data_IF_515941467674
#
_entry.id   IF_515941467674
#
_cell.length_a   1.000
_cell.length_b   1.000
_cell.length_c   1.000
_cell.angle_alpha   90.00
_cell.angle_beta   90.00
_cell.angle_gamma   90.00
#
_symmetry.space_group_name_H-M   'P 1'
#
loop_
_entity.id
_entity.type
_entity.pdbx_description
1 polymer ?
#
# COMPACT_ATOMS: atom_id res chain seq x y z
N UNK A 1 -1.51 10.27 -10.09
CA UNK A 1 -0.35 9.46 -9.72
C UNK A 1 0.45 8.89 -10.74
N UNK A 2 1.47 8.93 -10.27
CA UNK A 2 3.03 8.41 -11.38
C UNK A 2 2.26 7.87 -12.27
N UNK A 3 2.92 8.15 -13.79
CA UNK A 3 2.37 7.09 -15.18
C UNK A 3 3.39 6.13 -14.57
N UNK A 4 4.73 6.03 -14.25
CA UNK A 4 5.84 5.15 -14.28
C UNK A 4 5.20 3.76 -12.75
N UNK A 5 5.34 2.59 -13.67
CA UNK A 5 5.54 1.66 -12.84
C UNK A 5 6.68 1.62 -11.97
N UNK A 6 5.96 1.09 -10.37
CA UNK A 6 6.80 1.04 -9.28
C UNK A 6 7.41 -0.33 -9.41
N UNK A 7 8.93 -0.30 -9.21
CA UNK A 7 10.16 -1.09 -9.46
C UNK A 7 10.52 -1.88 -8.50
N UNK A 8 10.80 -3.18 -7.98
CA UNK A 8 11.26 -3.52 -6.87
C UNK A 8 12.35 -3.36 -6.34
N UNK A 9 12.57 -3.08 -5.41
CA UNK A 9 14.00 -2.77 -4.46
C UNK A 9 14.49 -1.28 -4.54
N UNK A 10 13.08 -0.62 -4.54
CA UNK A 10 13.80 1.35 -5.08
C UNK A 10 12.59 2.03 -3.71
N UNK A 11 13.42 2.90 -3.75
CA UNK A 11 12.57 4.61 -3.09
C UNK A 11 11.74 5.20 -3.79
N UNK A 12 10.55 5.17 -2.99
CA UNK A 12 9.64 6.20 -3.33
C UNK A 12 9.21 7.17 -2.57
N UNK A 13 8.53 8.23 -3.31
CA UNK A 13 7.47 9.58 -2.47
C UNK A 13 6.62 9.01 -3.19
N UNK A 14 5.59 8.94 -2.66
CA UNK A 14 4.01 8.10 -3.25
C UNK A 14 3.34 9.32 -2.49
N UNK A 15 2.26 9.97 -3.70
CA UNK A 15 1.50 11.09 -2.70
C UNK A 15 0.40 11.02 -3.51
N UNK A 16 -0.55 11.67 -3.36
CA UNK A 16 -2.06 11.98 -4.38
C UNK A 16 -2.85 12.88 -3.45
N UNK A 17 -3.70 13.34 -4.14
CA UNK A 17 -4.28 14.42 -3.72
C UNK A 17 -5.82 14.67 -4.28
N UNK A 18 -6.72 14.96 -3.35
CA UNK A 18 -8.04 14.54 -4.00
C UNK A 18 -8.57 15.60 -5.22
N UNK A 19 -9.05 15.25 -6.74
CA UNK A 19 -9.91 15.66 -7.48
C UNK A 19 -10.34 17.46 -6.57
N UNK A 20 -10.29 18.30 -7.64
CA UNK A 20 -10.70 19.56 -7.21
C UNK A 20 -11.35 19.91 -5.81
N UNK A 21 -9.71 19.69 -5.18
CA UNK A 21 -9.58 20.44 -3.77
C UNK A 21 -10.31 19.22 -2.58
N UNK A 22 -11.01 18.42 -3.57
CA UNK A 22 -12.28 17.75 -2.30
C UNK A 22 -10.92 16.94 -1.35
N UNK A 23 -11.94 16.48 -0.11
CA UNK A 23 -10.99 16.09 1.05
C UNK A 23 -10.98 14.59 0.64
N UNK A 24 -9.94 13.87 0.63
CA UNK A 24 -9.76 12.07 0.47
C UNK A 24 -10.24 12.15 2.38
N UNK A 25 -9.93 12.31 3.68
CA UNK A 25 -10.64 11.85 4.83
C UNK A 25 -11.44 12.93 5.38
N UNK A 26 -12.81 12.70 5.43
CA UNK A 26 -13.59 13.23 5.62
C UNK A 26 -13.92 13.43 7.08
N UNK A 27 -13.90 12.31 7.90
CA UNK A 27 -14.13 11.91 8.88
C UNK A 27 -13.06 11.45 10.00
N UNK A 28 -12.88 11.82 11.22
CA UNK A 28 -11.84 11.17 11.66
C UNK A 28 -11.59 9.47 11.57
N UNK A 29 -12.18 8.91 11.64
CA UNK A 29 -12.03 7.68 11.53
C UNK A 29 -12.00 7.24 10.33
N UNK A 30 -11.24 8.14 9.19
CA UNK A 30 -11.08 7.87 7.88
C UNK A 30 -9.62 7.38 7.85
N UNK A 31 -8.99 7.80 9.14
CA UNK A 31 -7.54 7.95 8.89
C UNK A 31 -7.45 6.57 9.64
N UNK A 32 -7.42 5.87 10.73
CA UNK A 32 -7.01 4.96 10.78
C UNK A 32 -7.43 3.58 10.01
N UNK A 33 -8.58 4.00 9.35
CA UNK A 33 -9.33 2.49 8.09
C UNK A 33 -8.57 2.75 7.08
N UNK A 34 -7.98 3.94 6.83
CA UNK A 34 -7.09 3.96 5.60
C UNK A 34 -5.58 3.30 6.11
N UNK A 35 -5.19 3.52 7.23
CA UNK A 35 -4.08 3.04 7.64
C UNK A 35 -3.85 1.64 7.81
N UNK A 36 -5.34 1.02 8.12
CA UNK A 36 -5.20 -0.08 8.06
C UNK A 36 -5.24 -0.94 7.00
N UNK A 37 -6.15 0.01 5.63
CA UNK A 37 -5.78 -0.67 4.61
C UNK A 37 -4.79 -1.13 3.54
N UNK A 38 -3.89 0.02 4.29
CA UNK A 38 -2.51 0.59 3.86
C UNK A 38 -1.66 -0.87 4.37
N UNK A 39 -1.83 -0.76 5.60
CA UNK A 39 -1.14 -2.42 5.87
C UNK A 39 -1.47 -3.16 5.29
N UNK A 40 -3.05 -3.52 5.13
CA UNK A 40 -2.91 -4.81 4.85
C UNK A 40 -2.41 -5.03 3.10
N UNK A 41 -2.51 -3.51 2.26
CA UNK A 41 -2.30 -3.84 1.09
C UNK A 41 -0.38 -3.59 0.87
N UNK A 42 0.04 -3.18 1.63
CA UNK A 42 1.31 -2.36 1.41
C UNK A 42 2.48 -3.12 2.19
N UNK A 43 2.30 -3.61 3.45
CA UNK A 43 2.98 -4.04 4.21
C UNK A 43 3.85 -5.40 3.55
N UNK A 44 2.83 -6.69 3.09
CA UNK A 44 3.47 -7.13 2.15
C UNK A 44 4.70 -6.90 0.93
N UNK A 45 4.19 -5.74 0.50
CA UNK A 45 5.54 -4.93 -0.81
C UNK A 45 6.62 -4.33 -0.57
N UNK A 46 6.22 -3.38 1.03
CA UNK A 46 7.40 -2.08 0.90
C UNK A 46 7.36 -2.01 2.52
N UNK A 47 8.45 -1.29 2.44
CA UNK A 47 8.60 -0.81 3.95
C UNK A 47 8.66 0.64 4.08
N UNK A 48 8.06 1.31 4.73
CA UNK A 48 7.39 2.56 4.94
C UNK A 48 8.16 3.12 5.89
N UNK A 49 9.22 4.36 5.52
CA UNK A 49 9.95 5.15 6.37
C UNK A 49 9.18 6.23 6.82
N UNK A 50 8.36 6.67 6.47
CA UNK A 50 7.43 8.07 6.92
C UNK A 50 6.10 7.98 5.73
N UNK A 51 4.98 8.69 7.01
CA UNK A 51 3.78 9.01 6.63
C UNK A 51 3.41 10.31 6.47
N UNK A 52 2.89 11.01 5.89
CA UNK A 52 1.68 12.40 6.26
C UNK A 52 0.25 11.70 5.81
N UNK A 53 -0.48 11.98 6.38
CA UNK A 53 -2.17 12.30 6.09
C UNK A 53 -2.85 13.47 6.46
N UNK A 54 -2.64 13.85 5.20
CA UNK A 54 -3.86 15.68 5.90
C UNK A 54 -5.24 15.64 4.95
N UNK A 55 -6.16 16.35 5.23
CA UNK A 55 -7.57 15.77 4.89
C UNK A 55 -7.62 15.93 3.05
N UNK A 56 -6.60 16.61 2.64
CA UNK A 56 -7.01 16.56 1.10
C UNK A 56 -5.92 16.04 0.24
N UNK A 57 -4.82 15.43 0.98
CA UNK A 57 -3.58 14.56 0.35
C UNK A 57 -3.13 14.15 1.00
N UNK A 58 -1.78 13.09 0.79
CA UNK A 58 -1.41 12.25 1.80
C UNK A 58 0.29 12.15 1.22
N UNK A 59 1.14 11.82 2.21
CA UNK A 59 2.44 11.45 1.22
C UNK A 59 3.24 10.31 2.32
N UNK A 60 3.61 9.05 1.45
CA UNK A 60 4.38 8.53 1.83
C UNK A 60 5.56 8.41 1.21
N UNK A 61 6.79 7.81 2.38
CA UNK A 61 7.99 7.72 1.82
C UNK A 61 8.53 6.02 1.98
N UNK A 62 8.36 5.44 1.32
CA UNK A 62 8.86 3.57 0.95
C UNK A 62 9.91 3.37 0.38
N UNK A 63 10.12 2.14 0.45
CA UNK A 63 11.34 1.46 -0.06
C UNK A 63 10.55 -0.10 -0.73
N UNK A 64 10.14 -0.08 -2.46
CA UNK A 64 9.63 -1.36 -2.75
C UNK A 64 10.39 -2.66 -2.15
N UNK A 65 9.64 -3.42 -1.60
CA UNK A 65 10.45 -5.17 -1.44
C UNK A 65 11.19 -5.64 -2.93
N UNK A 66 12.29 -6.13 -3.07
CA UNK A 66 12.64 -7.26 -3.86
C UNK A 66 11.68 -7.95 -4.01
N UNK A 67 11.80 -9.16 -4.59
CA UNK A 67 11.13 -10.24 -5.00
C UNK A 67 11.04 -11.49 -3.46
N UNK A 68 12.81 -11.90 -3.50
CA UNK A 68 13.00 -12.31 -2.36
C UNK A 68 12.73 -11.16 -0.80
N UNK A 69 12.69 -10.20 -0.55
CA UNK A 69 12.51 -9.57 0.47
C UNK A 69 10.70 -10.30 0.39
N UNK A 70 9.91 -9.48 -0.55
CA UNK A 70 8.86 -10.02 -0.27
C UNK A 70 8.24 -11.83 0.00
N UNK A 71 9.01 -12.74 -0.57
CA UNK A 71 9.15 -13.89 0.32
C UNK A 71 9.74 -14.01 1.66
N UNK A 72 10.68 -13.92 1.91
CA UNK A 72 10.97 -13.69 3.26
C UNK A 72 10.11 -13.00 4.18
N UNK A 73 9.27 -12.23 3.92
CA UNK A 73 8.30 -11.62 4.71
C UNK A 73 7.33 -12.67 5.09
N UNK A 74 7.01 -12.55 3.90
CA UNK A 74 5.40 -14.25 3.17
C UNK A 74 6.23 -14.98 4.49
N UNK A 75 7.09 -15.03 4.35
CA UNK A 75 7.82 -16.85 5.17
C UNK A 75 7.65 -16.29 7.06
N UNK A 76 8.27 -15.33 7.35
CA UNK A 76 8.02 -14.64 8.06
C UNK A 76 6.57 -14.67 8.95
N UNK A 77 5.57 -14.31 8.22
CA UNK A 77 4.00 -14.27 8.56
C UNK A 77 3.35 -15.87 8.64
N UNK A 78 3.82 -16.76 7.99
CA UNK A 78 3.21 -17.78 7.65
C UNK A 78 4.17 -18.90 8.21
N UNK A 79 5.03 -18.65 8.27
CA UNK A 79 6.25 -19.77 8.82
C UNK A 79 6.28 -21.14 7.56
N UNK A 80 7.15 -21.71 8.24
CA UNK A 80 7.71 -22.87 6.57
C UNK A 80 7.10 -23.75 6.31
N UNK A 81 5.22 -23.28 5.99
CA UNK A 81 4.55 -24.18 6.07
C UNK A 81 4.30 -24.34 4.47
N UNK A 82 5.16 -23.70 3.48
CA UNK A 82 5.06 -23.82 2.30
C UNK A 82 5.60 -25.16 1.67
N UNK A 83 5.53 -26.21 2.16
CA UNK A 83 5.61 -27.21 1.32
C UNK A 83 4.69 -27.69 0.79
N UNK A 84 3.26 -26.97 0.82
CA UNK A 84 1.96 -27.58 0.55
C UNK A 84 1.27 -26.68 -0.22
N UNK A 85 1.62 -25.50 0.26
CA UNK A 85 1.04 -24.04 -0.23
C UNK A 85 1.32 -24.11 -1.77
N UNK A 86 0.40 -23.33 -2.29
CA UNK A 86 0.87 -22.65 -3.82
C UNK A 86 2.25 -21.93 -3.89
N UNK A 87 3.04 -21.89 -4.73
CA UNK A 87 4.48 -21.11 -5.71
C UNK A 87 4.12 -19.80 -5.13
N UNK A 88 4.79 -19.40 -4.30
CA UNK A 88 5.02 -17.82 -4.02
C UNK A 88 4.95 -17.31 -5.24
N UNK A 89 4.23 -16.26 -5.38
CA UNK A 89 4.44 -15.15 -7.04
C UNK A 89 4.56 -13.76 -6.09
N UNK A 90 5.65 -12.92 -6.24
CA UNK A 90 5.42 -11.87 -5.60
C UNK A 90 4.46 -10.92 -5.91
N UNK A 91 4.16 -9.83 -5.40
CA UNK A 91 3.01 -8.76 -5.69
C UNK A 91 3.76 -7.36 -6.26
N UNK A 92 3.24 -7.19 -7.59
CA UNK A 92 3.70 -6.15 -8.27
C UNK A 92 3.61 -4.86 -7.24
N UNK A 93 4.23 -4.20 -7.02
CA UNK A 93 4.13 -2.60 -6.10
C UNK A 93 3.00 -2.35 -6.45
N UNK A 94 2.97 -0.97 -7.97
CA UNK A 94 2.21 -0.76 -8.21
C UNK A 94 0.72 -0.97 -8.39
N UNK A 95 0.74 -2.54 -8.19
CA UNK A 95 -0.81 -3.13 -8.50
C UNK A 95 -1.44 -2.85 -7.04
N UNK A 96 -0.22 -3.69 -5.99
CA UNK A 96 -0.64 -3.05 -4.66
C UNK A 96 -1.30 -1.79 -4.43
N UNK A 97 -0.40 -1.06 -4.73
CA UNK A 97 -1.15 0.44 -4.14
C UNK A 97 -2.63 0.52 -5.09
N UNK A 98 -2.06 0.34 -6.30
CA UNK A 98 -4.07 0.74 -6.98
C UNK A 98 -4.86 -0.10 -6.52
N UNK A 99 -4.88 -1.40 -5.81
CA UNK A 99 -5.81 -2.20 -5.10
C UNK A 99 -6.18 -1.03 -3.75
N UNK A 100 -5.07 -0.86 -2.98
CA UNK A 100 -5.35 0.07 -1.83
C UNK A 100 -6.25 1.22 -2.54
N UNK A 101 -5.98 1.94 -3.24
CA UNK A 101 -6.95 3.31 -3.71
C UNK A 101 -8.35 3.04 -3.86
N UNK A 102 -8.36 1.81 -4.89
CA UNK A 102 -9.58 1.23 -5.01
C UNK A 102 -10.18 0.76 -4.11
N UNK A 103 -9.68 0.18 -2.96
CA UNK A 103 -10.11 -0.59 -2.10
C UNK A 103 -10.77 1.02 -0.99
N UNK A 104 -10.11 1.89 -1.01
CA UNK A 104 -10.20 2.87 -0.06
C UNK A 104 -11.33 3.59 -0.85
N UNK A 105 -11.57 3.89 -2.09
CA UNK A 105 -12.41 4.78 -2.95
C UNK A 105 -13.86 4.25 -2.37
N UNK A 106 -13.76 3.01 -2.84
CA UNK A 106 -14.97 2.32 -2.50
C UNK A 106 -15.76 2.22 -1.14
N UNK A 107 -15.11 2.19 -0.21
CA UNK A 107 -15.20 2.27 1.36
C UNK A 107 -15.86 3.91 1.33
N UNK A 108 -15.00 4.79 0.94
CA UNK A 108 -15.25 5.81 1.06
C UNK A 108 -16.59 6.52 0.51
N UNK A 109 -17.51 5.73 -1.12
CA UNK A 109 -18.07 6.49 -1.60
C UNK A 109 -19.32 5.74 -0.81
N UNK A 110 -18.96 4.72 0.25
CA UNK A 110 -20.66 3.51 0.55
C UNK A 110 -20.59 4.56 2.18
N UNK A 111 -19.99 5.18 2.39
CA UNK A 111 -20.13 6.02 3.74
C UNK A 111 -21.11 6.90 3.93
#
# INVERSE_FOLDING_TARGET
>A
MANEPLQYGRLYHIYNRGNNGENLFVQQRNYPYFLQLYANHIQPVAETYAYCLLPNHFHLAIRTYTEEEQEAYRAAQIGPISKIGPIFKPQNPSRAFNNLFIAYARAFNKA
#
